data_IF_958246500912
#
_entry.id   IF_958246500912
#
_cell.length_a   1.000
_cell.length_b   1.000
_cell.length_c   1.000
_cell.angle_alpha   90.00
_cell.angle_beta   90.00
_cell.angle_gamma   90.00
#
_symmetry.space_group_name_H-M   'P 1'
#
loop_
_entity.id
_entity.type
_entity.pdbx_description
1 polymer ?
#
# COMPACT_ATOMS: atom_id res chain seq x y z
N UNK A 1 -30.43 11.33 -4.78
CA UNK A 1 -29.65 12.70 -4.75
C UNK A 1 -29.28 13.43 -3.02
N UNK A 2 -27.82 12.94 -2.72
CA UNK A 2 -27.49 12.93 -1.01
C UNK A 2 -25.99 13.29 -1.65
N UNK A 3 -25.48 14.73 -1.79
CA UNK A 3 -24.43 15.56 -1.92
C UNK A 3 -23.95 16.17 -0.42
N UNK A 4 -22.96 15.24 0.41
CA UNK A 4 -22.47 15.70 1.23
C UNK A 4 -21.12 16.30 1.66
N UNK A 5 -20.81 17.64 1.07
CA UNK A 5 -19.75 17.89 0.91
C UNK A 5 -18.70 18.05 1.86
N UNK A 6 -17.63 17.53 1.88
CA UNK A 6 -16.30 17.56 3.45
C UNK A 6 -16.05 19.02 3.22
N UNK A 7 -15.86 19.50 4.81
CA UNK A 7 -15.78 20.62 4.95
C UNK A 7 -13.92 20.80 4.62
N UNK A 8 -13.57 21.87 4.33
CA UNK A 8 -11.83 22.43 3.62
C UNK A 8 -11.27 22.39 4.89
N UNK A 9 -10.09 21.65 5.02
CA UNK A 9 -9.46 22.09 6.20
C UNK A 9 -8.51 23.05 5.57
N UNK A 10 -8.58 24.25 6.32
CA UNK A 10 -7.66 25.52 6.80
C UNK A 10 -6.57 24.56 6.44
N UNK A 11 -5.25 25.24 5.62
CA UNK A 11 -4.00 25.10 5.64
C UNK A 11 -3.27 26.25 6.68
N UNK A 12 -2.82 26.08 7.68
CA UNK A 12 -1.97 26.64 8.62
C UNK A 12 -1.05 26.08 8.93
N UNK A 13 -0.03 26.15 8.48
CA UNK A 13 1.26 25.17 8.52
C UNK A 13 2.08 25.71 10.08
N UNK A 14 2.31 25.57 10.79
CA UNK A 14 3.22 25.72 11.75
C UNK A 14 4.56 25.05 11.44
N UNK A 15 5.53 26.08 11.54
CA UNK A 15 7.06 25.69 11.00
C UNK A 15 7.64 24.55 12.33
N UNK A 16 7.51 23.81 11.65
CA UNK A 16 8.72 22.34 12.39
C UNK A 16 10.24 23.16 12.27
N UNK A 17 10.90 23.27 13.59
CA UNK A 17 12.06 23.80 13.86
C UNK A 17 12.73 22.25 13.85
N UNK A 18 13.47 21.54 13.42
CA UNK A 18 14.20 20.48 13.61
C UNK A 18 14.67 19.13 12.82
N UNK A 19 15.85 19.27 12.51
CA UNK A 19 16.76 18.46 11.32
C UNK A 19 16.66 17.07 12.25
N UNK A 20 16.17 16.05 12.38
CA UNK A 20 16.52 14.69 12.27
C UNK A 20 16.12 13.77 10.79
N UNK A 21 17.17 13.94 10.21
CA UNK A 21 17.91 13.61 8.78
C UNK A 21 17.12 12.06 9.41
N UNK A 22 15.75 10.92 9.24
CA UNK A 22 16.15 9.28 9.04
C UNK A 22 16.08 9.32 7.59
N UNK A 23 17.35 8.66 7.22
CA UNK A 23 17.44 8.12 5.92
C UNK A 23 17.03 7.06 5.71
N UNK A 24 15.60 6.45 5.12
CA UNK A 24 15.31 5.31 4.90
C UNK A 24 16.20 4.92 3.73
N UNK A 25 16.55 3.88 3.49
CA UNK A 25 17.52 2.96 2.92
C UNK A 25 16.33 2.28 2.15
N UNK A 26 15.86 2.44 0.76
CA UNK A 26 14.64 1.54 0.49
C UNK A 26 15.77 0.54 -0.58
N UNK A 27 16.36 -0.26 -0.27
CA UNK A 27 16.70 -1.53 -0.70
C UNK A 27 16.24 -2.23 -1.09
N UNK A 28 15.00 -2.15 -2.87
CA UNK A 28 15.07 -2.96 -3.57
C UNK A 28 14.80 -4.95 -2.77
N UNK A 29 13.62 -4.87 -2.71
CA UNK A 29 13.32 -6.20 -2.63
C UNK A 29 12.24 -6.65 -4.65
N UNK A 30 13.41 -6.65 -4.64
CA UNK A 30 13.12 -7.90 -6.10
C UNK A 30 13.48 -9.23 -5.96
N UNK A 31 12.39 -10.18 -6.20
CA UNK A 31 12.90 -11.61 -6.62
C UNK A 31 12.84 -12.57 -5.37
N UNK A 32 11.20 -13.34 -5.19
CA UNK A 32 11.39 -15.13 -5.45
C UNK A 32 9.83 -15.17 -5.30
N UNK A 33 9.27 -14.80 -6.51
CA UNK A 33 8.30 -16.03 -6.64
C UNK A 33 8.89 -17.14 -7.87
N UNK A 34 9.28 -18.06 -7.83
CA UNK A 34 9.40 -19.50 -8.20
C UNK A 34 7.93 -20.31 -8.64
N UNK A 35 7.39 -20.17 -8.93
CA UNK A 35 6.31 -20.88 -9.57
C UNK A 35 6.13 -21.27 -11.47
N UNK A 36 7.17 -22.20 -11.50
CA UNK A 36 7.33 -22.78 -12.54
C UNK A 36 6.01 -23.13 -13.28
N UNK A 37 5.43 -22.27 -14.25
CA UNK A 37 4.17 -23.27 -15.04
C UNK A 37 5.18 -22.39 -16.77
N UNK A 38 6.00 -22.86 -17.20
CA UNK A 38 5.81 -22.79 -18.15
C UNK A 38 5.27 -23.39 -19.37
N UNK A 39 3.95 -23.07 -20.03
CA UNK A 39 3.52 -23.31 -21.23
C UNK A 39 3.11 -21.65 -21.57
N UNK A 40 3.99 -21.24 -23.08
CA UNK A 40 3.80 -21.00 -24.25
C UNK A 40 4.41 -21.32 -25.09
N UNK A 41 4.02 -21.99 -26.48
CA UNK A 41 2.74 -21.35 -26.92
C UNK A 41 3.61 -20.13 -28.26
N UNK A 42 3.88 -20.99 -29.56
CA UNK A 42 4.08 -20.34 -30.28
C UNK A 42 4.20 -18.80 -30.99
N UNK A 43 5.22 -18.37 -31.29
CA UNK A 43 4.96 -17.19 -32.06
C UNK A 43 5.33 -17.81 -33.74
N UNK A 44 4.53 -18.56 -34.32
CA UNK A 44 5.06 -18.44 -35.77
C UNK A 44 5.35 -17.19 -36.53
N UNK A 45 6.51 -16.61 -36.96
CA UNK A 45 6.55 -15.98 -38.03
C UNK A 45 6.58 -16.65 -39.00
N UNK A 46 6.04 -15.54 -39.85
CA UNK A 46 5.28 -16.13 -41.34
C UNK A 46 6.48 -15.59 -42.80
N UNK A 47 7.29 -16.58 -42.47
CA UNK A 47 8.44 -16.49 -43.75
C UNK A 47 7.52 -17.31 -44.78
N UNK A 48 7.32 -16.63 -45.94
CA UNK A 48 6.79 -17.05 -47.38
C UNK A 48 8.67 -18.06 -47.79
N UNK A 49 7.57 -18.61 -48.23
CA UNK A 49 8.09 -19.62 -48.73
C UNK A 49 7.08 -20.35 -50.47
N UNK A 50 7.76 -19.27 -51.12
CA UNK A 50 6.84 -20.39 -52.30
C UNK A 50 7.49 -21.60 -53.17
N UNK A 51 6.42 -22.62 -52.70
CA UNK A 51 6.69 -23.81 -53.38
C UNK A 51 5.20 -23.84 -54.32
N UNK A 52 5.93 -24.19 -55.63
CA UNK A 52 4.98 -24.63 -56.71
C UNK A 52 3.66 -25.72 -56.45
N UNK A 53 2.65 -25.49 -56.85
CA UNK A 53 1.30 -26.46 -56.93
C UNK A 53 2.10 -26.81 -58.26
N UNK A 54 2.09 -28.20 -59.04
CA UNK A 54 2.60 -28.79 -60.22
C UNK A 54 1.03 -29.16 -60.10
N UNK A 55 0.21 -28.58 -61.39
CA UNK A 55 -0.65 -28.58 -61.88
C UNK A 55 -0.68 -29.37 -62.99
N UNK A 56 -0.87 -30.73 -63.06
CA UNK A 56 -0.69 -31.73 -63.69
C UNK A 56 -2.20 -31.78 -64.85
N UNK A 57 -1.54 -30.79 -65.97
CA UNK A 57 -2.79 -30.32 -67.07
C UNK A 57 -3.02 -31.53 -67.56
N UNK A 58 -4.57 -31.48 -67.79
CA UNK A 58 -5.43 -32.01 -68.39
C UNK A 58 -5.05 -31.54 -69.99
N UNK A 59 -4.52 -32.56 -70.44
CA UNK A 59 -5.02 -32.02 -72.16
C UNK A 59 -6.10 -32.13 -73.12
N UNK A 60 -6.54 -31.35 -73.13
CA UNK A 60 -7.81 -30.91 -74.09
C UNK A 60 -7.28 -30.76 -75.59
N UNK A 61 -8.05 -31.51 -76.31
CA UNK A 61 -7.80 -31.76 -77.83
C UNK A 61 -7.83 -29.63 -78.89
N UNK A 62 -7.26 -29.95 -79.59
CA UNK A 62 -7.94 -29.60 -80.99
C UNK A 62 -6.73 -28.89 -82.19
N UNK A 63 -6.77 -29.86 -83.20
CA UNK A 63 -6.45 -29.43 -84.48
C UNK A 63 -5.17 -29.80 -85.06
N UNK A 64 -4.63 -30.61 -85.71
CA UNK A 64 -4.14 -30.27 -86.65
C UNK A 64 -4.57 -31.16 -88.03
N UNK A 65 -5.31 -30.41 -88.82
CA UNK A 65 -5.67 -31.07 -90.51
C UNK A 65 -5.28 -30.34 -91.56
N UNK A 66 -4.10 -31.16 -91.86
CA UNK A 66 -3.16 -31.44 -93.50
C UNK A 66 -2.93 -32.55 -93.96
N UNK A 67 -3.96 -33.15 -95.08
CA UNK A 67 -3.53 -33.76 -96.56
C UNK A 67 -2.30 -34.42 -96.20
N UNK A 68 -2.23 -36.04 -96.53
CA UNK A 68 -1.90 -36.91 -97.47
C UNK A 68 -2.67 -37.85 -98.56
N UNK A 69 -2.65 -37.76 -99.68
CA UNK A 69 -3.83 -38.43 -101.00
C UNK A 69 -2.92 -39.32 -100.69
N UNK A 70 -4.54 -40.38 -101.12
CA UNK A 70 -3.94 -41.48 -102.28
C UNK A 70 -2.30 -41.92 -102.71
N UNK A 71 -2.36 -43.39 -102.22
CA UNK A 71 -2.13 -44.51 -103.52
C UNK A 71 -2.26 -45.35 -102.60
N UNK A 72 -2.45 -46.49 -103.66
CA UNK A 72 -2.39 -47.99 -104.15
C UNK A 72 -3.93 -48.53 -103.29
N UNK A 73 -5.00 -48.57 -104.57
CA UNK A 73 -5.53 -49.47 -104.19
C UNK A 73 -5.14 -51.12 -105.24
N UNK A 74 -5.62 -52.04 -104.93
CA UNK A 74 -5.10 -53.43 -105.86
C UNK A 74 -4.02 -54.02 -104.64
N UNK A 75 -4.23 -55.24 -104.00
CA UNK A 75 -4.82 -56.72 -104.36
C UNK A 75 -5.09 -57.35 -103.24
N UNK A 76 -5.58 -58.89 -103.34
CA UNK A 76 -6.83 -58.90 -103.34
C UNK A 76 -7.00 -59.89 -102.05
N UNK A 77 -8.14 -60.44 -101.19
CA UNK A 77 -8.30 -62.03 -100.52
C UNK A 77 -7.47 -62.83 -99.98
N UNK A 78 -7.32 -62.41 -98.75
CA UNK A 78 -7.06 -63.42 -97.74
C UNK A 78 -8.26 -63.55 -97.16
N UNK A 79 -8.76 -64.74 -97.36
CA UNK A 79 -9.91 -65.66 -96.15
C UNK A 79 -9.81 -64.95 -94.61
N UNK A 80 -10.25 -63.95 -94.18
CA UNK A 80 -10.03 -64.04 -92.75
C UNK A 80 -10.87 -64.84 -91.95
N UNK A 81 -10.51 -66.08 -91.68
CA UNK A 81 -11.57 -66.81 -91.06
C UNK A 81 -11.18 -66.24 -90.02
N UNK A 82 -13.20 -65.73 -89.36
CA UNK A 82 -13.18 -65.54 -88.62
C UNK A 82 -12.48 -66.28 -87.42
N UNK A 83 -11.86 -65.65 -86.51
CA UNK A 83 -11.67 -66.90 -85.28
C UNK A 83 -12.83 -66.85 -84.39
N UNK A 84 -13.55 -68.45 -83.68
CA UNK A 84 -14.83 -68.51 -83.38
C UNK A 84 -14.91 -67.68 -81.55
N UNK A 85 -13.57 -66.57 -81.41
CA UNK A 85 -13.28 -66.25 -79.82
C UNK A 85 -13.82 -64.84 -80.05
N UNK A 86 -13.98 -63.83 -80.22
CA UNK A 86 -14.01 -62.76 -80.64
C UNK A 86 -15.66 -62.39 -80.01
N UNK A 87 -16.46 -63.68 -79.53
CA UNK A 87 -17.97 -62.99 -79.18
C UNK A 87 -17.44 -63.49 -77.42
N UNK A 88 -16.67 -64.24 -77.36
CA UNK A 88 -16.27 -64.91 -76.04
C UNK A 88 -15.61 -63.94 -75.59
N UNK A 89 -14.07 -62.86 -76.06
CA UNK A 89 -13.65 -61.74 -75.50
C UNK A 89 -14.70 -60.88 -75.41
N UNK A 90 -15.55 -60.38 -76.08
CA UNK A 90 -16.96 -59.15 -76.01
C UNK A 90 -17.23 -59.72 -74.75
N UNK A 91 -17.85 -60.87 -74.51
CA UNK A 91 -18.50 -61.03 -72.81
C UNK A 91 -18.13 -61.30 -71.77
N UNK A 92 -16.53 -61.37 -71.63
CA UNK A 92 -15.72 -61.14 -70.89
C UNK A 92 -15.30 -59.65 -70.48
N UNK A 93 -15.30 -58.60 -71.62
CA UNK A 93 -15.18 -57.31 -71.53
C UNK A 93 -16.13 -56.67 -70.95
N UNK A 94 -17.65 -57.12 -71.50
CA UNK A 94 -18.80 -56.68 -70.83
C UNK A 94 -18.80 -56.94 -69.54
N UNK A 95 -18.83 -58.19 -68.98
CA UNK A 95 -18.77 -58.84 -67.35
C UNK A 95 -17.33 -57.64 -66.40
N UNK A 96 -16.55 -57.09 -67.42
CA UNK A 96 -15.29 -56.51 -66.62
C UNK A 96 -16.13 -55.37 -66.54
N UNK A 97 -16.75 -54.86 -67.27
CA UNK A 97 -16.96 -53.20 -67.55
C UNK A 97 -18.43 -53.15 -66.41
N UNK A 98 -19.12 -54.36 -65.98
CA UNK A 98 -20.62 -54.80 -65.50
C UNK A 98 -19.97 -54.47 -63.83
N UNK A 99 -18.55 -55.10 -63.66
CA UNK A 99 -17.55 -55.02 -62.30
C UNK A 99 -17.41 -54.22 -61.77
N UNK A 100 -16.88 -53.08 -63.07
CA UNK A 100 -16.27 -51.85 -62.76
C UNK A 100 -17.01 -50.84 -62.41
N UNK A 101 -18.45 -50.69 -62.89
CA UNK A 101 -19.37 -49.70 -62.89
C UNK A 101 -20.12 -50.21 -61.49
N UNK A 102 -20.74 -51.70 -61.12
CA UNK A 102 -20.82 -51.82 -59.89
C UNK A 102 -19.79 -51.27 -58.52
N UNK A 103 -17.89 -51.68 -59.07
CA UNK A 103 -17.65 -50.97 -57.77
C UNK A 103 -17.34 -49.26 -58.05
N UNK A 104 -17.78 -48.76 -59.06
CA UNK A 104 -17.72 -47.11 -59.00
C UNK A 104 -18.94 -46.90 -58.51
N UNK A 105 -20.00 -47.70 -58.50
CA UNK A 105 -21.47 -47.41 -57.90
C UNK A 105 -20.70 -47.21 -56.36
N UNK A 106 -19.94 -48.31 -55.50
CA UNK A 106 -19.62 -48.94 -54.84
C UNK A 106 -18.84 -47.74 -54.13
N UNK A 107 -17.83 -47.12 -54.45
CA UNK A 107 -17.17 -46.05 -54.11
C UNK A 107 -17.98 -44.85 -53.99
N UNK A 108 -18.80 -44.49 -55.20
CA UNK A 108 -19.88 -43.33 -55.13
C UNK A 108 -20.73 -43.36 -53.38
N UNK A 109 -21.04 -44.24 -53.57
CA UNK A 109 -21.95 -44.89 -52.08
C UNK A 109 -20.90 -44.31 -51.17
N UNK A 110 -19.98 -44.85 -50.93
CA UNK A 110 -19.00 -44.80 -49.85
C UNK A 110 -18.58 -42.97 -50.12
N UNK A 111 -18.51 -42.93 -51.13
CA UNK A 111 -17.82 -41.05 -50.92
C UNK A 111 -19.13 -40.51 -50.44
N UNK A 112 -20.54 -40.48 -50.61
CA UNK A 112 -21.62 -40.15 -50.05
C UNK A 112 -21.67 -40.46 -48.62
N UNK A 113 -21.54 -41.13 -48.24
CA UNK A 113 -21.47 -41.55 -46.75
C UNK A 113 -19.86 -40.98 -45.59
N UNK A 114 -19.24 -41.05 -46.67
CA UNK A 114 -17.92 -40.41 -45.67
C UNK A 114 -18.05 -38.51 -45.98
N UNK A 115 -19.18 -37.66 -46.84
CA UNK A 115 -19.43 -36.60 -47.21
C UNK A 115 -19.84 -36.22 -45.60
N UNK A 116 -21.24 -36.81 -45.89
CA UNK A 116 -22.08 -37.21 -44.41
C UNK A 116 -21.74 -37.30 -43.34
N UNK A 117 -20.70 -38.04 -43.14
CA UNK A 117 -19.85 -38.22 -41.87
C UNK A 117 -19.13 -37.09 -41.17
N UNK A 118 -18.61 -36.85 -42.44
CA UNK A 118 -17.39 -35.26 -42.70
C UNK A 118 -18.51 -33.98 -42.10
N UNK A 119 -19.60 -33.69 -42.64
CA UNK A 119 -20.53 -33.03 -42.48
C UNK A 119 -21.13 -32.65 -41.14
N UNK A 120 -21.52 -33.96 -40.40
CA UNK A 120 -21.76 -34.21 -39.20
C UNK A 120 -20.86 -34.01 -38.78
N UNK A 121 -19.63 -34.02 -38.35
CA UNK A 121 -18.32 -34.06 -37.30
C UNK A 121 -17.97 -32.61 -37.68
N UNK A 122 -18.18 -31.26 -38.93
CA UNK A 122 -18.42 -30.43 -39.21
C UNK A 122 -19.12 -29.22 -37.83
N UNK A 123 -20.28 -29.86 -38.02
CA UNK A 123 -21.36 -29.84 -37.48
C UNK A 123 -20.92 -29.98 -35.49
N UNK A 124 -20.73 -31.03 -35.23
CA UNK A 124 -20.42 -31.27 -34.07
C UNK A 124 -18.99 -30.28 -33.49
N UNK A 125 -18.08 -29.98 -34.07
CA UNK A 125 -16.82 -29.25 -34.07
C UNK A 125 -17.32 -27.94 -33.65
N UNK A 126 -18.21 -27.04 -34.84
CA UNK A 126 -18.92 -25.91 -34.32
C UNK A 126 -19.57 -25.88 -33.04
N UNK A 127 -20.31 -27.01 -32.85
CA UNK A 127 -21.12 -26.82 -31.56
C UNK A 127 -20.34 -26.82 -30.26
N UNK A 128 -19.33 -27.20 -30.32
CA UNK A 128 -18.36 -27.60 -29.02
C UNK A 128 -17.22 -26.44 -28.81
N UNK A 129 -16.93 -26.11 -30.30
CA UNK A 129 -16.01 -24.28 -29.78
C UNK A 129 -17.00 -23.38 -29.60
N UNK A 130 -18.32 -23.40 -29.55
CA UNK A 130 -19.55 -22.52 -29.40
C UNK A 130 -19.82 -22.53 -27.95
N UNK A 131 -19.77 -23.73 -27.38
CA UNK A 131 -20.17 -24.15 -25.94
C UNK A 131 -18.47 -23.92 -24.87
N UNK A 132 -17.61 -24.08 -25.81
CA UNK A 132 -16.32 -23.79 -24.68
C UNK A 132 -16.09 -22.03 -24.58
N UNK A 133 -16.68 -21.10 -25.45
CA UNK A 133 -16.44 -20.31 -25.55
C UNK A 133 -17.47 -19.61 -24.48
N UNK A 134 -18.68 -19.35 -24.22
CA UNK A 134 -19.58 -19.72 -23.34
C UNK A 134 -19.16 -20.22 -21.89
N UNK A 135 -18.95 -21.15 -21.92
CA UNK A 135 -17.76 -21.37 -20.66
C UNK A 135 -16.62 -20.47 -19.69
N UNK A 136 -16.06 -20.49 -20.94
CA UNK A 136 -14.71 -19.36 -20.98
C UNK A 136 -14.89 -18.03 -20.18
N UNK A 137 -16.32 -17.54 -20.47
CA UNK A 137 -16.74 -16.55 -20.79
C UNK A 137 -17.17 -16.42 -19.10
N UNK A 138 -18.19 -17.36 -18.64
CA UNK A 138 -19.02 -17.34 -17.67
C UNK A 138 -17.97 -17.68 -16.45
N UNK A 139 -16.92 -18.11 -16.86
CA UNK A 139 -15.55 -18.74 -15.32
C UNK A 139 -14.93 -16.96 -15.61
N UNK A 140 -14.40 -16.70 -16.18
CA UNK A 140 -13.98 -14.78 -16.33
C UNK A 140 -14.82 -14.00 -15.58
N UNK A 141 -16.04 -14.22 -15.66
CA UNK A 141 -16.94 -13.66 -15.08
C UNK A 141 -17.36 -13.69 -13.56
N UNK A 142 -16.86 -15.07 -13.21
CA UNK A 142 -17.16 -15.38 -11.60
C UNK A 142 -15.84 -15.13 -11.21
N UNK A 143 -14.63 -15.23 -11.73
CA UNK A 143 -13.49 -14.69 -11.38
C UNK A 143 -13.54 -12.96 -11.45
N UNK A 144 -14.14 -12.25 -12.22
CA UNK A 144 -13.92 -10.79 -12.03
C UNK A 144 -14.87 -10.37 -10.98
N UNK A 145 -16.00 -11.03 -10.51
CA UNK A 145 -16.84 -10.83 -9.57
C UNK A 145 -16.06 -11.01 -8.16
N UNK A 146 -15.40 -12.27 -7.87
CA UNK A 146 -14.55 -12.70 -7.02
C UNK A 146 -13.98 -11.93 -6.33
N UNK A 147 -13.03 -11.21 -7.61
CA UNK A 147 -11.82 -10.11 -7.40
C UNK A 147 -12.84 -9.13 -6.63
N UNK A 148 -13.66 -8.49 -7.78
CA UNK A 148 -14.45 -7.16 -7.38
C UNK A 148 -15.10 -7.59 -5.41
N UNK A 149 -15.39 -8.11 -5.57
CA UNK A 149 -15.79 -8.41 -3.84
C UNK A 149 -14.75 -8.90 -2.83
N UNK A 150 -13.61 -9.19 -3.63
CA UNK A 150 -12.67 -9.24 -2.20
C UNK A 150 -11.91 -7.60 -2.08
N UNK A 151 -11.63 -7.00 -3.37
CA UNK A 151 -11.30 -5.57 -3.43
C UNK A 151 -12.32 -4.71 -2.57
N UNK A 152 -13.64 -4.66 -3.23
CA UNK A 152 -14.73 -4.17 -1.86
C UNK A 152 -14.65 -4.60 -0.44
N UNK A 153 -13.84 -5.28 0.17
CA UNK A 153 -13.83 -6.20 1.57
C UNK A 153 -12.46 -5.48 1.47
N UNK A 154 -11.51 -5.80 1.52
CA UNK A 154 -10.48 -4.81 1.27
C UNK A 154 -10.23 -3.41 1.98
N UNK A 155 -11.03 -2.68 0.75
CA UNK A 155 -11.30 -1.28 1.05
C UNK A 155 -12.06 -1.06 2.02
N UNK A 156 -13.09 -2.00 2.32
CA UNK A 156 -14.05 -1.35 3.41
C UNK A 156 -13.27 -2.01 5.02
N UNK A 157 -11.90 -2.70 4.82
CA UNK A 157 -11.16 -3.11 6.32
C UNK A 157 -10.15 -1.54 6.22
N UNK A 158 -9.63 -1.18 5.13
CA UNK A 158 -8.90 -0.18 5.17
C UNK A 158 -9.76 0.99 5.63
N UNK A 159 -10.98 1.80 5.45
CA UNK A 159 -11.89 2.15 5.61
C UNK A 159 -11.66 2.58 7.43
N UNK A 160 -12.28 0.91 7.65
CA UNK A 160 -12.18 1.20 8.90
C UNK A 160 -11.14 1.07 9.88
N UNK A 161 -9.92 0.57 9.33
CA UNK A 161 -8.69 1.31 9.77
C UNK A 161 -8.81 2.26 10.19
N UNK A 162 -9.06 3.04 9.48
CA UNK A 162 -8.36 4.49 9.10
C UNK A 162 -9.27 5.75 9.85
N UNK A 163 -10.52 5.16 10.48
CA UNK A 163 -11.15 5.95 11.45
C UNK A 163 -10.93 5.87 12.18
N UNK A 164 -10.34 4.21 13.11
CA UNK A 164 -9.88 3.72 14.07
C UNK A 164 -8.71 4.85 14.42
N UNK A 165 -7.52 4.75 13.56
CA UNK A 165 -6.79 5.89 13.58
C UNK A 165 -6.82 7.44 14.18
N UNK A 166 -7.84 7.51 13.07
CA UNK A 166 -8.12 8.73 13.39
C UNK A 166 -8.64 9.28 14.63
N UNK A 167 -9.68 8.48 15.36
CA UNK A 167 -10.00 8.74 16.66
C UNK A 167 -8.92 8.43 17.70
N UNK A 168 -7.52 7.97 17.83
CA UNK A 168 -6.68 7.29 18.43
C UNK A 168 -5.85 8.62 18.02
N UNK A 169 -5.58 9.44 16.82
CA UNK A 169 -4.81 10.21 17.14
C UNK A 169 -5.62 11.99 17.88
N UNK A 170 -6.87 12.06 17.44
CA UNK A 170 -8.19 13.00 18.04
C UNK A 170 -8.10 12.91 19.51
N UNK A 171 -8.30 11.11 20.54
CA UNK A 171 -7.81 11.06 21.81
C UNK A 171 -6.41 11.45 22.05
N UNK A 172 -5.56 11.41 21.16
CA UNK A 172 -3.81 11.76 21.93
C UNK A 172 -3.57 13.27 21.69
N UNK A 173 -4.15 14.05 20.50
CA UNK A 173 -4.35 15.09 20.65
C UNK A 173 -5.03 15.66 22.41
N UNK A 174 -5.88 15.02 22.27
CA UNK A 174 -6.51 15.95 23.24
C UNK A 174 -5.53 15.80 24.96
N UNK A 175 -5.18 14.58 25.03
CA UNK A 175 -4.46 14.48 26.05
C UNK A 175 -2.91 15.46 26.25
N UNK A 176 -2.51 15.46 24.54
CA UNK A 176 -1.28 16.12 24.93
C UNK A 176 -2.02 18.04 25.18
N UNK A 177 -2.72 18.58 24.65
CA UNK A 177 -3.53 20.31 25.41
C UNK A 177 -3.58 19.42 27.01
N UNK A 178 -3.91 18.58 27.54
CA UNK A 178 -4.47 18.60 28.95
C UNK A 178 -3.11 18.59 29.62
N UNK A 179 -1.90 17.38 29.12
CA UNK A 179 -0.94 17.38 29.53
C UNK A 179 -0.19 19.04 29.65
N UNK A 180 -0.36 19.72 28.34
CA UNK A 180 0.07 21.45 28.14
C UNK A 180 0.01 22.14 29.42
N UNK A 181 -1.90 22.14 29.65
CA UNK A 181 -2.51 22.90 30.62
C UNK A 181 -1.81 22.17 32.26
N UNK A 182 -1.70 21.22 32.58
CA UNK A 182 -0.92 20.58 33.82
C UNK A 182 0.75 21.13 33.78
N UNK A 183 0.68 21.06 32.77
CA UNK A 183 2.50 21.07 33.12
C UNK A 183 2.79 23.46 32.92
N UNK A 184 1.88 23.92 32.57
CA UNK A 184 1.85 25.66 32.60
C UNK A 184 1.58 25.51 34.64
N UNK A 185 0.44 24.99 34.59
CA UNK A 185 -0.26 24.74 35.93
C UNK A 185 0.70 24.82 36.75
N UNK A 186 1.52 23.43 36.70
CA UNK A 186 3.00 23.23 37.59
C UNK A 186 4.04 24.06 37.74
N UNK A 187 4.22 24.63 36.32
CA UNK A 187 5.27 25.81 36.30
C UNK A 187 4.78 27.10 37.18
N UNK A 188 3.48 27.71 37.15
CA UNK A 188 2.78 28.79 37.51
C UNK A 188 2.81 28.28 39.57
N UNK A 189 2.71 26.98 39.79
CA UNK A 189 2.20 26.73 41.31
C UNK A 189 3.92 26.85 41.74
N UNK A 190 4.89 26.19 40.59
CA UNK A 190 6.52 26.00 41.24
C UNK A 190 6.83 28.25 41.79
N UNK A 191 6.61 28.82 40.29
CA UNK A 191 6.81 29.91 40.56
C UNK A 191 6.26 31.03 41.62
N UNK A 192 5.30 30.41 42.37
CA UNK A 192 4.51 31.03 43.04
C UNK A 192 5.03 30.72 44.48
N UNK A 193 5.06 29.04 44.64
CA UNK A 193 6.03 28.50 45.83
C UNK A 193 7.39 29.47 46.13
N UNK A 194 8.16 29.32 45.28
CA UNK A 194 9.29 29.93 44.80
C UNK A 194 9.61 31.38 45.66
N UNK A 195 8.45 32.42 45.16
CA UNK A 195 7.96 33.39 45.30
C UNK A 195 7.83 33.72 46.84
N UNK A 196 6.47 32.99 47.34
CA UNK A 196 6.58 32.74 49.03
C UNK A 196 7.44 32.74 49.76
N UNK A 197 8.41 31.44 49.48
CA UNK A 197 9.22 31.06 50.27
C UNK A 197 10.42 32.02 50.27
N UNK A 198 10.69 32.73 49.61
CA UNK A 198 11.66 34.11 49.51
C UNK A 198 11.20 35.09 50.15
N UNK A 199 10.28 35.31 49.78
CA UNK A 199 9.21 36.58 50.99
C UNK A 199 9.38 36.07 52.85
N UNK A 200 8.80 34.93 52.98
CA UNK A 200 8.70 33.95 54.27
C UNK A 200 10.08 34.58 54.69
N UNK A 201 11.02 34.02 53.96
CA UNK A 201 13.02 34.08 54.43
C UNK A 201 13.15 35.16 54.60
N UNK A 202 12.79 36.03 53.39
CA UNK A 202 13.10 37.61 53.86
C UNK A 202 12.33 38.69 54.75
N UNK A 203 11.42 38.32 55.38
CA UNK A 203 10.55 38.54 56.38
C UNK A 203 10.89 38.30 57.83
N UNK A 204 11.86 36.89 58.26
CA UNK A 204 12.21 36.17 58.78
C UNK A 204 13.54 36.63 59.40
N UNK A 205 14.40 37.13 58.21
CA UNK A 205 15.85 37.79 58.36
C UNK A 205 15.46 39.72 58.84
N UNK A 206 14.61 40.47 58.88
CA UNK A 206 14.71 41.40 59.43
C UNK A 206 14.56 41.69 60.15
N UNK A 207 15.34 42.54 61.02
CA UNK A 207 15.15 43.62 62.22
C UNK A 207 13.55 43.93 62.59
N UNK A 208 12.71 43.01 63.56
CA UNK A 208 11.66 44.07 63.96
C UNK A 208 11.53 45.16 64.14
N UNK A 209 12.02 45.64 64.98
CA UNK A 209 12.62 46.97 65.00
C UNK A 209 12.76 48.33 64.13
N UNK A 210 13.95 48.20 63.32
CA UNK A 210 14.35 49.03 62.23
C UNK A 210 13.84 48.65 60.59
N UNK A 211 13.47 47.47 60.37
CA UNK A 211 12.44 46.38 59.47
C UNK A 211 13.88 46.31 58.31
N UNK A 212 15.24 46.57 58.95
CA UNK A 212 16.23 46.12 57.58
C UNK A 212 16.86 44.37 58.41
N UNK A 213 17.61 43.86 57.38
CA UNK A 213 18.48 42.92 57.67
C UNK A 213 19.03 42.89 58.93
N UNK A 214 19.03 42.11 59.70
CA UNK A 214 19.93 41.79 60.91
C UNK A 214 21.04 41.95 60.82
N UNK A 215 21.68 42.84 61.66
CA UNK A 215 23.07 42.79 61.64
C UNK A 215 23.57 42.85 62.94
N UNK A 216 24.44 41.62 63.33
CA UNK A 216 25.31 41.59 64.74
C UNK A 216 23.69 41.41 65.99
N UNK A 217 23.40 40.27 64.90
CA UNK A 217 22.17 39.71 65.77
C UNK A 217 22.11 39.49 67.63
N UNK A 218 21.19 39.88 67.84
CA UNK A 218 20.68 39.56 69.64
C UNK A 218 19.22 39.13 69.64
N UNK A 219 19.27 37.95 69.97
CA UNK A 219 17.80 37.22 70.46
C UNK A 219 17.56 37.22 71.76
N UNK A 220 16.16 37.31 71.90
CA UNK A 220 15.74 37.71 73.43
C UNK A 220 15.22 36.04 74.08
N UNK A 221 15.14 36.09 75.39
CA UNK A 221 14.80 34.91 76.06
C UNK A 221 13.61 35.63 77.06
N UNK A 222 12.40 34.63 76.58
CA UNK A 222 11.92 33.46 76.55
C UNK A 222 11.00 33.71 74.57
N UNK A 223 10.85 34.82 74.28
CA UNK A 223 10.13 34.92 72.88
C UNK A 223 10.99 34.75 71.83
N UNK A 224 12.25 34.39 71.86
CA UNK A 224 13.07 34.31 70.40
C UNK A 224 13.32 35.01 69.64
N UNK A 225 12.63 36.50 69.82
CA UNK A 225 12.68 37.16 68.98
C UNK A 225 13.91 37.72 68.54
N UNK A 226 14.34 38.28 67.14
CA UNK A 226 15.98 38.95 67.04
C UNK A 226 15.57 40.59 66.31
N UNK A 227 16.83 41.06 66.72
CA UNK A 227 16.79 42.09 66.42
C UNK A 227 18.57 42.69 66.53
N UNK A 228 18.36 43.98 65.49
CA UNK A 228 20.08 44.32 65.71
C UNK A 228 21.08 44.39 66.90
N UNK A 229 21.99 44.23 67.09
CA UNK A 229 22.71 44.80 68.51
C UNK A 229 22.74 45.88 68.42
N UNK A 230 22.80 46.77 67.31
CA UNK A 230 22.16 48.40 67.64
C UNK A 230 20.92 49.10 68.51
N UNK A 231 19.67 48.09 68.04
CA UNK A 231 18.05 48.27 67.93
C UNK A 231 18.39 48.31 69.66
N UNK A 232 18.36 48.32 70.28
CA UNK A 232 18.32 48.08 71.98
C UNK A 232 17.53 48.86 72.27
N UNK A 233 16.80 49.53 71.75
CA UNK A 233 15.38 50.21 72.28
C UNK A 233 14.38 49.21 71.77
N UNK A 234 14.71 48.12 70.60
CA UNK A 234 13.61 47.05 70.75
C UNK A 234 13.29 45.72 71.70
N UNK A 235 14.50 45.91 72.98
CA UNK A 235 14.78 44.90 73.86
C UNK A 235 15.33 45.16 75.10
N UNK A 236 15.02 46.61 75.25
CA UNK A 236 16.03 47.07 77.11
C UNK A 236 15.07 46.57 78.05
N UNK A 237 13.85 46.32 77.89
CA UNK A 237 12.64 46.13 78.98
C UNK A 237 11.92 44.90 78.60
N UNK A 238 11.84 44.70 77.76
CA UNK A 238 10.53 44.81 76.75
C UNK A 238 10.62 43.85 75.46
N UNK A 239 10.05 42.73 75.01
CA UNK A 239 10.45 42.88 73.44
C UNK A 239 9.44 43.83 72.97
N UNK A 240 9.86 44.50 72.05
CA UNK A 240 8.91 45.32 70.74
C UNK A 240 7.62 44.73 70.46
N UNK A 241 8.11 43.31 70.29
CA UNK A 241 6.85 42.78 69.48
C UNK A 241 5.44 41.84 70.13
N UNK A 242 6.14 41.30 71.57
CA UNK A 242 5.49 41.01 72.64
C UNK A 242 4.68 42.02 73.29
N UNK A 243 4.87 43.36 73.53
CA UNK A 243 4.75 44.41 74.05
C UNK A 243 4.83 43.69 75.48
N UNK A 244 3.57 44.29 76.49
CA UNK A 244 3.82 43.81 78.37
C UNK A 244 3.95 42.43 78.61
N UNK A 245 3.53 41.35 77.46
CA UNK A 245 4.24 40.16 77.95
C UNK A 245 5.08 39.77 77.88
N UNK A 246 5.76 40.74 76.97
CA UNK A 246 7.39 39.98 76.50
C UNK A 246 8.79 40.56 77.37
N UNK A 247 8.42 40.06 79.08
CA UNK A 247 8.99 40.69 79.26
C UNK A 247 10.69 39.39 79.42
N UNK A 248 11.85 40.28 79.57
CA UNK A 248 12.76 39.97 78.84
C UNK A 248 13.08 39.06 79.99
N UNK A 249 14.33 38.19 80.29
CA UNK A 249 14.54 37.36 80.80
C UNK A 249 16.25 37.05 80.93
N UNK A 250 16.67 37.30 79.61
CA UNK A 250 17.69 37.46 78.28
C UNK A 250 18.14 37.62 77.21
N UNK A 251 19.49 38.18 76.93
CA UNK A 251 19.64 38.08 75.71
C UNK A 251 20.86 37.34 75.43
N UNK A 252 20.56 36.86 74.17
CA UNK A 252 22.05 36.46 73.77
C UNK A 252 22.35 36.96 72.50
N UNK A 253 23.73 37.11 71.98
CA UNK A 253 24.32 37.26 70.46
C UNK A 253 24.06 36.09 69.95
N UNK A 254 23.45 36.24 68.99
CA UNK A 254 23.16 34.90 67.81
C UNK A 254 23.76 34.85 66.85
N UNK A 255 24.82 34.81 66.68
CA UNK A 255 26.10 34.62 65.52
C UNK A 255 25.50 34.15 64.55
N UNK A 256 24.95 32.39 64.77
CA UNK A 256 24.16 31.75 64.01
C UNK A 256 23.20 32.53 62.48
N UNK A 257 22.28 33.43 63.31
CA UNK A 257 21.31 34.32 62.50
C UNK A 257 21.93 35.49 61.81
N UNK A 258 23.30 35.82 62.16
CA UNK A 258 24.33 36.86 61.75
C UNK A 258 24.99 36.24 60.03
N UNK A 259 25.73 34.73 60.33
CA UNK A 259 25.61 34.27 59.33
C UNK A 259 24.45 33.21 58.11
N UNK A 260 23.39 33.04 58.94
CA UNK A 260 22.17 32.92 57.83
C UNK A 260 22.04 34.14 56.79
N UNK A 261 21.85 35.34 57.81
CA UNK A 261 21.68 36.86 56.92
C UNK A 261 22.70 36.62 55.75
N UNK A 262 24.33 36.68 55.70
CA UNK A 262 25.13 36.82 54.99
C UNK A 262 25.41 35.61 53.78
N UNK A 263 24.73 34.64 53.97
CA UNK A 263 24.59 33.34 53.19
C UNK A 263 23.10 34.08 52.50
N UNK A 264 22.16 34.19 52.80
CA UNK A 264 21.00 34.84 52.33
C UNK A 264 21.17 36.12 51.09
N UNK A 265 22.35 36.97 51.89
CA UNK A 265 22.54 38.43 50.60
C UNK A 265 23.35 37.57 49.60
N UNK A 266 24.55 36.57 50.04
CA UNK A 266 25.08 35.82 48.91
C UNK A 266 24.28 34.69 48.10
N UNK A 267 23.19 34.06 48.23
CA UNK A 267 22.64 33.05 48.00
C UNK A 267 21.61 33.94 46.87
N UNK A 268 21.06 35.46 47.18
CA UNK A 268 20.71 36.32 46.37
C UNK A 268 21.10 37.22 45.11
N UNK A 269 22.37 37.17 45.29
CA UNK A 269 23.36 38.12 44.49
C UNK A 269 23.65 36.50 43.35
N UNK A 270 23.95 35.44 43.66
CA UNK A 270 24.08 34.42 42.67
C UNK A 270 22.86 34.13 42.16
N UNK A 271 21.45 33.77 42.57
CA UNK A 271 20.41 34.45 41.99
C UNK A 271 19.88 35.28 40.79
N UNK A 272 20.73 36.15 41.50
CA UNK A 272 20.50 37.55 40.48
C UNK A 272 21.34 37.54 39.09
N UNK A 273 22.40 36.75 39.10
CA UNK A 273 23.43 36.14 38.23
C UNK A 273 23.07 35.21 37.22
N UNK A 274 22.11 34.41 37.76
CA UNK A 274 22.17 33.39 37.01
C UNK A 274 20.68 33.37 36.55
N UNK A 275 19.80 33.97 37.30
CA UNK A 275 18.10 34.14 36.74
C UNK A 275 17.96 35.80 36.01
N UNK A 276 18.76 36.08 36.87
CA UNK A 276 18.31 38.03 35.64
C UNK A 276 19.26 37.97 34.92
#
# INVERSE_FOLDING_TARGET
MFSQRFPALDQSTPKILSKTTFKFDIRSYKTSEDVGVKQQGLSVQTKRQKTQPSFKQMPVFKKLVQKKLFNSLVNPIQQFEIPCNWEQKYHEKERECQELQEKNQEQQKMMEQLERKFLSLKLAYESLEEDKQENDVLTIKKQMNSLETELKEQLHRAEHQLWRTQEQNSSIQEKFKQFEQKAKLLQQQTVRERFNIQIHLHQALLCKYCGKFVNDAVTIIPCAHTYCGTCNKGYQKRCFLCGDEGKIEATYYNQFMSEIVKMYDTFQAIVQIFLG
#
